data_IF_160965547357
#
_entry.id   IF_160965547357
#
_cell.length_a   1.000
_cell.length_b   1.000
_cell.length_c   1.000
_cell.angle_alpha   90.00
_cell.angle_beta   90.00
_cell.angle_gamma   90.00
#
_symmetry.space_group_name_H-M   'P 1'
#
loop_
_entity.id
_entity.type
_entity.pdbx_description
1 polymer ?
#
# COMPACT_ATOMS: atom_id res chain seq x y z
N UNK A 1 23.56 -20.12 -13.92
CA UNK A 1 23.55 -20.87 -14.54
C UNK A 1 22.68 -20.63 -15.60
N UNK A 2 22.85 -20.04 -16.46
CA UNK A 2 21.93 -19.01 -17.24
C UNK A 2 20.53 -19.73 -17.77
N UNK A 3 19.56 -18.93 -17.47
CA UNK A 3 18.26 -19.58 -17.73
C UNK A 3 17.76 -19.01 -18.99
N UNK A 4 18.39 -19.63 -20.00
CA UNK A 4 17.86 -19.47 -21.79
C UNK A 4 16.43 -20.06 -21.81
N UNK A 5 15.43 -19.06 -22.48
CA UNK A 5 14.13 -19.35 -22.65
C UNK A 5 14.07 -20.46 -23.87
N UNK A 6 13.64 -21.36 -23.42
CA UNK A 6 13.29 -22.40 -25.05
C UNK A 6 12.62 -21.41 -25.90
N UNK A 7 13.08 -21.50 -26.75
CA UNK A 7 12.57 -20.78 -28.18
C UNK A 7 11.15 -20.92 -28.98
N UNK A 8 10.24 -20.78 -27.65
CA UNK A 8 9.14 -21.52 -28.72
C UNK A 8 8.12 -20.77 -28.22
N UNK A 9 8.23 -20.11 -27.14
CA UNK A 9 6.61 -19.19 -26.66
C UNK A 9 7.61 -17.46 -26.02
N UNK A 10 6.17 -16.81 -26.72
CA UNK A 10 6.87 -15.68 -25.71
C UNK A 10 7.96 -15.49 -25.22
N UNK A 11 8.94 -14.22 -24.74
CA UNK A 11 9.42 -13.91 -23.50
C UNK A 11 8.44 -13.89 -22.31
N UNK A 12 8.56 -13.50 -20.88
CA UNK A 12 7.84 -13.42 -19.99
C UNK A 12 7.98 -11.82 -19.60
N UNK A 13 6.74 -10.99 -19.20
CA UNK A 13 7.00 -9.88 -18.41
C UNK A 13 7.92 -10.13 -16.82
N UNK A 14 8.43 -9.73 -16.93
CA UNK A 14 9.84 -9.48 -15.80
C UNK A 14 9.55 -8.27 -14.82
N UNK A 15 9.16 -8.87 -13.41
CA UNK A 15 8.81 -7.85 -12.30
C UNK A 15 9.49 -7.94 -11.26
N UNK A 16 10.01 -6.80 -10.78
CA UNK A 16 10.89 -6.53 -9.73
C UNK A 16 10.65 -6.00 -8.49
N UNK A 17 10.43 -7.02 -7.70
CA UNK A 17 10.30 -7.17 -6.34
C UNK A 17 8.94 -8.06 -6.17
N UNK A 18 8.63 -8.30 -4.74
CA UNK A 18 7.79 -9.73 -3.71
C UNK A 18 6.31 -9.17 -3.45
N UNK A 19 6.75 -7.61 -3.27
CA UNK A 19 5.28 -6.76 -2.37
C UNK A 19 3.94 -7.18 -2.86
N UNK A 20 3.06 -6.81 -2.37
CA UNK A 20 1.68 -6.62 -2.95
C UNK A 20 1.51 -6.01 -4.50
N UNK A 21 2.26 -5.07 -4.70
CA UNK A 21 1.77 -5.01 -6.02
C UNK A 21 2.60 -5.69 -7.22
N UNK A 22 3.59 -6.48 -6.56
CA UNK A 22 4.42 -7.53 -7.54
C UNK A 22 3.12 -8.62 -8.07
N UNK A 23 3.00 -8.98 -7.01
CA UNK A 23 1.53 -10.22 -6.82
C UNK A 23 0.20 -10.04 -7.33
N UNK A 24 0.10 -8.66 -7.51
CA UNK A 24 -1.70 -8.16 -8.13
C UNK A 24 -1.20 -7.85 -9.61
N UNK A 25 0.48 -7.57 -9.67
CA UNK A 25 0.81 -7.14 -11.23
C UNK A 25 0.40 -8.76 -12.14
N UNK A 26 1.45 -9.95 -11.16
CA UNK A 26 1.29 -11.03 -11.80
C UNK A 26 -0.10 -11.75 -11.84
N UNK A 27 -1.01 -11.17 -10.84
CA UNK A 27 -2.82 -11.74 -10.81
C UNK A 27 -2.99 -11.06 -12.25
N UNK A 28 -2.78 -9.95 -12.94
CA UNK A 28 -3.55 -9.08 -13.75
C UNK A 28 -3.00 -9.27 -15.43
N UNK A 29 -1.23 -9.47 -14.94
CA UNK A 29 -0.92 -9.83 -16.10
C UNK A 29 -1.55 -11.03 -16.66
N UNK A 30 -1.65 -12.13 -16.48
CA UNK A 30 -1.74 -13.49 -16.54
C UNK A 30 -2.97 -13.69 -16.73
N UNK A 31 -4.16 -12.95 -16.01
CA UNK A 31 -5.52 -12.66 -16.86
C UNK A 31 -5.29 -12.53 -18.43
N UNK A 32 -4.30 -10.89 -18.35
CA UNK A 32 -4.35 -10.95 -19.90
C UNK A 32 -3.33 -11.72 -20.54
N UNK A 33 -3.20 -12.67 -20.10
CA UNK A 33 -2.27 -14.00 -21.10
C UNK A 33 -1.07 -14.04 -20.81
N UNK A 34 -0.78 -13.32 -20.15
CA UNK A 34 1.05 -13.07 -19.94
C UNK A 34 1.85 -14.34 -18.96
N UNK A 35 3.10 -14.68 -19.30
CA UNK A 35 4.33 -15.58 -18.33
C UNK A 35 4.59 -14.18 -17.80
N UNK A 36 5.30 -14.53 -16.54
CA UNK A 36 5.29 -13.64 -15.64
C UNK A 36 6.35 -14.43 -14.35
N UNK A 37 7.69 -13.88 -14.61
CA UNK A 37 8.38 -14.10 -13.65
C UNK A 37 9.18 -12.77 -13.04
N UNK A 38 9.31 -13.02 -11.34
CA UNK A 38 8.90 -12.39 -10.22
C UNK A 38 10.80 -12.64 -9.60
N UNK A 39 10.81 -11.42 -9.54
CA UNK A 39 12.33 -11.36 -8.63
C UNK A 39 12.38 -10.48 -7.32
N UNK A 40 12.57 -11.19 -6.09
CA UNK A 40 11.95 -10.98 -5.14
C UNK A 40 14.00 -10.94 -4.26
N UNK A 41 14.50 -9.82 -3.20
CA UNK A 41 15.48 -10.25 -3.05
C UNK A 41 15.65 -10.76 -1.37
N UNK A 42 14.26 -10.64 -0.73
CA UNK A 42 14.54 -11.79 0.86
C UNK A 42 14.48 -12.92 0.20
N UNK A 43 14.84 -13.94 0.86
CA UNK A 43 14.69 -15.45 0.77
C UNK A 43 13.48 -15.97 1.14
N UNK A 44 12.43 -15.10 2.04
CA UNK A 44 11.01 -15.77 2.32
C UNK A 44 10.51 -14.41 2.60
N UNK A 45 9.32 -14.51 2.50
CA UNK A 45 7.99 -13.22 2.04
C UNK A 45 7.79 -13.12 3.95
N UNK A 46 8.78 -12.01 4.31
CA UNK A 46 8.87 -11.96 5.63
C UNK A 46 7.86 -10.41 5.67
N UNK A 47 6.31 -9.98 5.93
CA UNK A 47 6.02 -9.28 5.90
C UNK A 47 5.59 -8.64 7.62
N UNK A 48 6.53 -7.56 7.69
CA UNK A 48 6.28 -7.17 8.89
C UNK A 48 4.88 -6.85 9.55
N UNK A 49 4.39 -7.46 10.64
CA UNK A 49 2.75 -7.64 10.87
C UNK A 49 2.25 -6.16 10.69
N UNK A 50 1.32 -5.68 9.58
CA UNK A 50 0.65 -4.60 9.80
C UNK A 50 -1.00 -4.85 9.55
N UNK A 51 -1.82 -4.11 10.40
CA UNK A 51 -2.90 -4.13 9.22
C UNK A 51 -3.13 -3.08 7.87
N UNK A 52 -3.79 -3.52 7.35
CA UNK A 52 -4.29 -2.52 5.54
C UNK A 52 -5.94 -2.22 5.51
N UNK A 53 -6.10 -1.66 5.26
CA UNK A 53 -7.27 -0.79 4.80
C UNK A 53 -7.48 -0.75 3.96
N UNK A 54 -8.66 -0.99 3.16
CA UNK A 54 -9.05 -1.45 1.54
C UNK A 54 -10.51 -0.57 1.19
N UNK A 55 -10.53 0.98 0.86
CA UNK A 55 -11.55 1.01 0.37
C UNK A 55 -12.17 0.44 -0.93
N UNK A 56 -13.90 0.74 -0.90
CA UNK A 56 -14.35 0.24 -2.23
C UNK A 56 -13.48 0.06 -3.64
N UNK A 57 -12.88 1.03 -3.78
CA UNK A 57 -11.81 1.38 -4.73
C UNK A 57 -10.87 0.24 -5.51
N UNK A 58 -10.74 -0.70 -4.59
CA UNK A 58 -9.58 -1.49 -4.07
C UNK A 58 -10.30 -3.01 -4.10
N UNK A 59 -11.39 -2.93 -2.98
CA UNK A 59 -12.18 -4.29 -2.79
C UNK A 59 -12.60 -4.64 -4.16
N UNK A 60 -13.17 -3.58 -4.92
CA UNK A 60 -14.21 -3.81 -6.45
C UNK A 60 -13.22 -5.04 -7.30
N UNK A 61 -12.09 -4.26 -7.18
CA UNK A 61 -10.82 -4.97 -8.24
C UNK A 61 -10.48 -6.62 -7.79
N UNK A 62 -10.55 -6.92 -6.58
CA UNK A 62 -10.23 -8.30 -5.83
C UNK A 62 -11.64 -8.79 -6.27
N UNK A 63 -13.15 -8.53 -6.35
CA UNK A 63 -14.08 -9.05 -6.42
C UNK A 63 -14.11 -9.36 -8.06
N UNK A 64 -13.23 -8.59 -9.08
CA UNK A 64 -13.92 -8.54 -10.72
C UNK A 64 -12.42 -9.54 -10.60
N UNK A 65 -11.18 -9.40 -9.74
CA UNK A 65 -10.81 -11.16 -10.16
C UNK A 65 -11.14 -12.35 -9.29
N UNK A 66 -12.72 -12.52 -8.59
CA UNK A 66 -12.39 -13.86 -8.27
C UNK A 66 -12.28 -13.81 -6.87
N UNK A 67 -11.90 -13.07 -6.05
CA UNK A 67 -11.27 -12.99 -5.44
C UNK A 67 -12.13 -12.71 -3.76
N UNK A 68 -13.48 -12.17 -4.30
CA UNK A 68 -14.20 -11.76 -3.26
C UNK A 68 -14.43 -12.81 -1.89
N UNK A 69 -15.13 -13.33 -2.17
CA UNK A 69 -15.05 -15.16 -1.27
C UNK A 69 -13.90 -14.99 0.04
N UNK A 70 -12.83 -15.19 -0.89
CA UNK A 70 -11.10 -15.63 0.19
C UNK A 70 -11.26 -14.35 0.58
N UNK A 71 -11.18 -13.24 -0.01
CA UNK A 71 -10.94 -11.77 1.05
C UNK A 71 -11.72 -11.81 2.09
N UNK A 72 -13.50 -12.42 2.05
CA UNK A 72 -14.61 -12.50 3.09
C UNK A 72 -13.79 -13.26 4.10
N UNK A 73 -12.84 -14.64 4.30
CA UNK A 73 -12.65 -15.34 4.91
C UNK A 73 -11.35 -14.36 5.85
N UNK A 74 -10.73 -13.82 5.14
CA UNK A 74 -9.24 -13.25 6.25
C UNK A 74 -9.82 -11.40 6.82
N UNK A 75 -10.53 -11.13 5.71
CA UNK A 75 -11.17 -9.37 6.56
C UNK A 75 -11.82 -9.33 7.44
N UNK A 76 -11.74 -8.15 8.24
CA UNK A 76 -12.45 -7.55 8.98
C UNK A 76 -13.51 -6.28 8.37
N UNK A 77 -15.27 -6.64 8.74
CA UNK A 77 -16.05 -5.26 8.33
C UNK A 77 -16.41 -4.53 9.00
N UNK A 78 -15.45 -3.35 9.37
CA UNK A 78 -15.92 -2.28 10.52
C UNK A 78 -17.16 -1.90 9.79
N UNK A 79 -18.61 -1.63 10.58
CA UNK A 79 -19.16 -0.40 10.74
C UNK A 79 -18.63 0.92 10.45
N UNK A 80 -17.89 1.46 10.70
CA UNK A 80 -17.70 3.01 10.33
C UNK A 80 -15.95 3.04 10.53
N UNK A 81 -16.15 4.14 9.94
CA UNK A 81 -14.51 5.40 9.97
C UNK A 81 -15.03 6.20 11.43
N UNK A 82 -14.38 6.51 11.72
CA UNK A 82 -14.20 7.23 13.28
C UNK A 82 -13.34 8.27 13.62
N UNK A 83 -13.26 9.50 13.51
CA UNK A 83 -12.37 10.53 14.01
C UNK A 83 -12.78 10.72 15.18
N UNK A 84 -11.91 10.81 16.23
CA UNK A 84 -11.66 11.14 17.62
C UNK A 84 -10.97 11.84 18.02
N UNK A 85 -10.96 12.58 18.85
CA UNK A 85 -9.92 13.40 19.56
C UNK A 85 -8.98 12.93 20.57
N UNK A 86 -7.99 13.04 20.39
CA UNK A 86 -6.50 12.30 21.19
C UNK A 86 -6.67 12.78 22.58
N UNK A 87 -6.90 13.89 22.87
CA UNK A 87 -7.14 14.51 24.52
C UNK A 87 -7.73 13.60 24.75
N UNK A 88 -9.02 13.25 24.28
CA UNK A 88 -10.27 13.01 25.52
C UNK A 88 -11.20 12.14 25.10
N UNK A 89 -10.76 11.41 23.86
CA UNK A 89 -11.03 10.25 23.45
C UNK A 89 -12.69 10.64 22.31
N UNK A 90 -13.03 12.03 22.58
CA UNK A 90 -14.31 12.43 22.30
C UNK A 90 -14.33 12.30 20.76
N UNK A 91 -15.88 11.58 20.08
CA UNK A 91 -16.03 11.09 18.75
C UNK A 91 -16.37 12.99 18.53
N UNK A 92 -15.41 12.76 16.89
CA UNK A 92 -15.65 14.01 16.24
C UNK A 92 -16.66 13.91 15.01
N UNK A 93 -16.61 13.14 14.44
CA UNK A 93 -16.97 12.80 13.38
C UNK A 93 -17.60 11.06 13.48
N UNK A 94 -18.01 10.88 12.46
CA UNK A 94 -18.53 9.31 11.89
C UNK A 94 -18.65 8.96 10.58
N UNK A 95 -18.21 8.23 9.77
CA UNK A 95 -18.64 7.82 8.70
C UNK A 95 -19.06 6.61 8.75
N UNK A 96 -20.47 6.10 8.22
CA UNK A 96 -20.98 5.29 8.21
C UNK A 96 -20.72 3.90 7.05
N UNK A 97 -19.91 2.59 7.70
CA UNK A 97 -19.69 1.54 6.18
C UNK A 97 -20.61 1.08 6.47
N UNK A 98 -20.45 -0.31 5.56
CA UNK A 98 -21.55 -1.43 5.43
C UNK A 98 -22.16 -1.28 4.39
N UNK A 99 -23.55 -1.53 4.36
CA UNK A 99 -24.66 -1.67 3.08
C UNK A 99 -24.71 -0.54 2.34
N UNK A 100 -25.09 0.35 3.40
CA UNK A 100 -24.49 1.62 2.21
C UNK A 100 -23.57 2.05 1.43
N UNK A 101 -22.10 1.97 2.40
CA UNK A 101 -20.47 2.19 1.22
C UNK A 101 -21.07 1.30 0.04
N UNK A 102 -21.52 -0.12 0.07
CA UNK A 102 -21.67 -1.04 -0.96
C UNK A 102 -22.91 -0.45 -1.95
N UNK A 103 -23.69 -0.11 -1.78
CA UNK A 103 -25.06 0.65 -2.45
C UNK A 103 -24.41 1.74 -3.23
N UNK A 104 -23.31 2.84 -2.51
CA UNK A 104 -23.08 3.95 -3.39
C UNK A 104 -21.94 3.52 -4.47
N UNK A 105 -20.87 2.73 -3.58
CA UNK A 105 -19.68 2.02 -4.54
C UNK A 105 -19.65 0.96 -4.88
N UNK A 106 -20.42 -0.02 -4.98
CA UNK A 106 -20.59 -1.27 -5.27
C UNK A 106 -19.42 -2.33 -4.71
N UNK A 107 -18.58 -1.82 -3.87
CA UNK A 107 -18.07 -3.26 -2.81
C UNK A 107 -17.89 -2.23 -1.65
N UNK A 108 -17.48 -3.76 -0.77
CA UNK A 108 -17.41 -2.92 0.90
C UNK A 108 -15.66 -2.38 0.92
N UNK A 109 -15.82 -1.67 2.28
CA UNK A 109 -14.67 -1.32 2.98
C UNK A 109 -14.37 -2.52 4.21
N UNK A 110 -12.84 -2.56 3.95
CA UNK A 110 -12.48 -3.96 4.54
C UNK A 110 -11.25 -3.36 5.40
N UNK A 111 -10.95 -4.01 6.40
CA UNK A 111 -9.56 -4.15 7.21
C UNK A 111 -8.95 -5.49 7.09
N UNK A 112 -7.68 -5.17 6.87
CA UNK A 112 -7.38 -7.14 7.00
C UNK A 112 -5.70 -6.81 7.27
N UNK A 113 -5.24 -8.14 7.71
CA UNK A 113 -3.78 -8.13 8.01
C UNK A 113 -2.84 -7.89 6.67
N UNK A 114 -1.65 -6.95 6.19
CA UNK A 114 -1.09 -7.20 5.14
C UNK A 114 -0.25 -8.56 4.46
N UNK A 115 0.04 -9.43 5.29
CA UNK A 115 0.28 -10.95 4.93
C UNK A 115 -0.63 -11.49 3.77
N UNK A 116 -2.23 -11.72 5.09
CA UNK A 116 -3.04 -12.01 4.26
C UNK A 116 -3.89 -11.90 2.93
N UNK A 117 -3.43 -10.54 2.58
CA UNK A 117 -3.64 -9.96 1.19
C UNK A 117 -2.41 -10.55 0.30
N UNK A 118 -1.64 -10.49 0.63
CA UNK A 118 -0.07 -10.83 -0.32
C UNK A 118 -0.61 -12.67 -0.11
N UNK A 119 -0.65 -13.66 0.83
CA UNK A 119 -1.21 -14.64 0.49
C UNK A 119 -2.16 -15.17 -0.73
N UNK A 120 -3.27 -14.16 -0.45
CA UNK A 120 -4.26 -14.11 -0.80
C UNK A 120 -3.92 -14.12 -2.83
N UNK A 121 -3.14 -13.01 -2.76
CA UNK A 121 -2.82 -12.58 -4.03
C UNK A 121 -1.26 -13.51 -4.99
N UNK A 122 -0.73 -14.21 -3.90
CA UNK A 122 0.54 -14.63 -4.42
C UNK A 122 -0.62 -16.33 -4.81
N UNK A 123 -1.91 -16.74 -4.24
CA UNK A 123 -2.15 -18.03 -4.33
C UNK A 123 -3.35 -17.67 -6.11
N UNK A 124 -3.68 -16.75 -6.00
CA UNK A 124 -4.32 -16.41 -7.05
C UNK A 124 -3.50 -16.41 -8.09
N UNK A 125 -2.43 -16.09 -8.30
CA UNK A 125 -1.45 -15.75 -9.15
C UNK A 125 -0.78 -17.17 -9.77
N UNK A 126 -0.55 -18.12 -8.97
CA UNK A 126 0.14 -19.46 -8.57
C UNK A 126 -0.89 -20.47 -9.37
N UNK A 127 -2.45 -19.95 -8.98
CA UNK A 127 -3.64 -20.94 -9.32
C UNK A 127 -3.52 -20.94 -10.91
N UNK A 128 -3.99 -19.26 -11.68
CA UNK A 128 -3.45 -18.90 -13.07
C UNK A 128 -2.30 -19.80 -13.89
N UNK A 129 -1.69 -20.28 -13.26
CA UNK A 129 -0.33 -20.81 -14.11
C UNK A 129 0.47 -19.91 -14.73
N UNK A 130 1.84 -19.71 -14.82
CA UNK A 130 2.78 -19.22 -15.76
C UNK A 130 3.59 -18.25 -14.89
N UNK A 131 3.57 -18.17 -13.71
CA UNK A 131 4.11 -17.77 -13.00
C UNK A 131 5.51 -18.64 -12.15
N UNK A 132 6.17 -17.45 -12.26
CA UNK A 132 7.84 -18.12 -11.54
C UNK A 132 8.57 -17.29 -10.56
N UNK A 133 8.32 -17.32 -9.12
CA UNK A 133 9.01 -16.52 -8.33
C UNK A 133 10.41 -16.72 -8.08
N UNK A 134 11.05 -15.84 -8.08
CA UNK A 134 12.66 -16.31 -7.42
C UNK A 134 12.95 -15.43 -6.14
N UNK A 135 12.50 -16.37 -5.22
CA UNK A 135 13.65 -15.32 -4.06
C UNK A 135 15.21 -15.46 -3.84
N UNK A 136 15.13 -14.41 -2.70
CA UNK A 136 16.54 -14.47 -2.78
C UNK A 136 17.14 -13.65 -3.80
N UNK A 137 17.06 -13.20 -4.79
CA UNK A 137 17.45 -12.54 -5.86
C UNK A 137 17.40 -11.03 -6.05
N UNK A 138 18.41 -10.10 -6.10
CA UNK A 138 18.21 -8.65 -5.44
C UNK A 138 18.52 -8.61 -7.04
N UNK A 139 17.79 -7.50 -7.19
CA UNK A 139 17.86 -6.57 -8.66
C UNK A 139 18.89 -5.62 -8.35
N UNK A 140 19.71 -5.24 -9.34
CA UNK A 140 20.26 -3.84 -8.84
C UNK A 140 20.60 -3.56 -10.45
N UNK A 141 20.37 -3.77 -11.81
CA UNK A 141 19.78 -3.01 -12.35
C UNK A 141 19.19 -3.24 -13.91
N UNK A 142 18.98 -2.68 -14.84
CA UNK A 142 18.52 -3.71 -16.03
C UNK A 142 18.84 -2.81 -17.42
N UNK A 143 18.93 -3.36 -18.59
CA UNK A 143 18.82 -3.20 -19.59
C UNK A 143 18.01 -2.81 -20.48
N UNK A 144 17.60 -2.17 -21.15
CA UNK A 144 16.94 -1.91 -22.47
C UNK A 144 18.01 -2.35 -23.52
N UNK A 145 17.12 -3.34 -24.29
CA UNK A 145 17.65 -4.04 -25.74
C UNK A 145 16.80 -4.19 -26.85
N UNK A 146 17.36 -4.10 -28.04
CA UNK A 146 16.43 -4.55 -29.32
C UNK A 146 15.22 -5.50 -28.74
N UNK A 147 14.07 -4.89 -28.85
CA UNK A 147 12.80 -5.61 -28.45
C UNK A 147 12.26 -6.35 -27.11
N UNK A 148 13.51 -6.02 -25.97
CA UNK A 148 13.37 -6.95 -24.87
C UNK A 148 14.20 -6.09 -23.28
N UNK A 149 13.83 -6.54 -22.25
CA UNK A 149 14.88 -5.79 -20.93
C UNK A 149 15.55 -6.97 -20.16
N UNK A 150 16.49 -6.81 -19.97
CA UNK A 150 17.86 -7.44 -19.21
C UNK A 150 17.14 -7.06 -18.25
N UNK A 151 17.04 -7.80 -17.61
CA UNK A 151 17.21 -7.58 -15.67
C UNK A 151 18.66 -8.27 -14.76
N UNK A 152 18.87 -7.77 -14.17
CA UNK A 152 20.44 -7.71 -14.04
C UNK A 152 20.67 -8.10 -12.29
N UNK A 153 21.27 -9.05 -11.75
CA UNK A 153 21.59 -9.22 -10.55
C UNK A 153 23.06 -8.23 -9.98
N UNK A 154 23.49 -8.74 -8.90
CA UNK A 154 24.68 -8.07 -8.32
C UNK A 154 25.89 -8.58 -9.42
N UNK A 155 25.91 -10.21 -9.88
CA UNK A 155 27.18 -10.34 -10.69
C UNK A 155 26.75 -11.02 -11.78
N UNK A 156 25.06 -11.39 -11.93
CA UNK A 156 24.54 -12.22 -13.03
C UNK A 156 23.52 -11.77 -13.75
N UNK A 157 22.90 -11.90 -15.24
CA UNK A 157 22.12 -11.68 -15.82
C UNK A 157 20.49 -12.44 -15.34
N UNK A 158 19.73 -12.00 -14.08
CA UNK A 158 18.87 -12.83 -13.75
C UNK A 158 17.81 -13.29 -14.57
N UNK A 159 16.88 -12.53 -15.79
CA UNK A 159 16.23 -12.69 -16.25
C UNK A 159 16.18 -12.16 -17.70
N UNK A 160 15.67 -12.80 -18.72
CA UNK A 160 15.49 -11.84 -20.12
C UNK A 160 13.74 -11.47 -20.33
N UNK A 161 12.98 -10.37 -20.67
CA UNK A 161 11.80 -10.75 -20.86
C UNK A 161 11.08 -9.33 -21.98
N UNK A 162 9.73 -9.22 -22.50
CA UNK A 162 9.35 -8.41 -23.02
C UNK A 162 9.26 -7.36 -22.29
N UNK A 163 9.53 -7.18 -21.43
CA UNK A 163 9.26 -5.73 -20.58
C UNK A 163 9.18 -5.82 -18.87
N UNK A 164 9.83 -4.55 -18.07
CA UNK A 164 9.82 -4.62 -16.49
C UNK A 164 8.91 -3.93 -16.03
N UNK A 165 8.20 -4.48 -15.15
CA UNK A 165 7.56 -4.03 -14.13
C UNK A 165 8.81 -3.72 -12.60
N UNK A 166 8.62 -2.12 -12.38
CA UNK A 166 9.44 -2.03 -11.15
C UNK A 166 8.39 -1.58 -9.95
N UNK A 167 8.40 -3.09 -9.47
CA UNK A 167 6.96 -3.36 -7.97
C UNK A 167 8.14 -3.09 -6.88
N UNK A 168 9.76 -2.54 -6.82
CA UNK A 168 10.48 -3.21 -5.82
C UNK A 168 10.52 -1.98 -5.03
N UNK A 169 9.16 -1.28 -4.87
CA UNK A 169 9.13 -0.42 -3.63
C UNK A 169 9.41 0.90 -3.45
N UNK A 170 9.74 1.75 -2.19
CA UNK A 170 10.04 2.97 -1.87
C UNK A 170 11.82 3.31 -2.26
N UNK A 171 12.31 1.94 -2.37
CA UNK A 171 14.05 1.76 -2.51
C UNK A 171 14.11 1.16 -3.68
N UNK A 172 13.42 1.10 -4.49
CA UNK A 172 13.56 0.25 -5.63
C UNK A 172 14.51 0.55 -6.30
N UNK A 173 15.33 -0.22 -6.87
CA UNK A 173 16.27 0.46 -7.92
C UNK A 173 16.08 0.71 -9.26
N UNK A 174 14.74 0.05 -9.71
CA UNK A 174 14.18 0.59 -11.39
C UNK A 174 13.68 1.83 -11.27
N UNK A 175 13.40 2.56 -10.04
CA UNK A 175 12.79 3.61 -9.75
C UNK A 175 14.22 4.75 -10.27
N UNK A 176 15.30 4.23 -9.60
CA UNK A 176 16.53 4.65 -9.31
C UNK A 176 16.91 5.08 -10.60
N UNK A 177 17.14 4.11 -11.29
CA UNK A 177 17.80 4.14 -12.70
C UNK A 177 16.55 4.39 -13.58
N UNK A 178 15.65 4.30 -13.57
CA UNK A 178 14.77 4.69 -14.75
C UNK A 178 14.73 6.72 -14.33
N UNK A 179 14.68 6.75 -13.71
CA UNK A 179 13.68 8.70 -13.05
C UNK A 179 15.03 9.45 -13.19
N UNK A 180 16.35 9.08 -12.15
CA UNK A 180 17.67 9.19 -11.64
C UNK A 180 17.05 10.46 -10.74
N UNK A 181 16.01 10.47 -9.62
CA UNK A 181 15.47 11.59 -8.98
C UNK A 181 15.60 11.15 -7.79
N UNK A 182 16.52 11.05 -7.08
CA UNK A 182 17.43 10.68 -5.97
C UNK A 182 16.87 9.98 -5.18
N UNK A 183 16.69 9.72 -3.73
CA UNK A 183 16.26 9.09 -2.74
C UNK A 183 15.34 10.08 -2.34
N UNK A 184 14.61 8.79 -1.89
CA UNK A 184 12.81 9.45 -1.01
C UNK A 184 13.65 9.86 0.29
N UNK A 185 12.11 11.10 0.54
CA UNK A 185 12.97 11.86 2.17
C UNK A 185 12.27 11.76 3.12
N UNK A 186 12.67 11.89 4.10
CA UNK A 186 12.29 11.63 5.38
C UNK A 186 11.44 12.69 5.62
N UNK A 187 10.48 12.52 6.28
CA UNK A 187 9.04 13.55 6.52
C UNK A 187 8.97 13.98 8.01
N UNK A 188 9.77 13.70 8.74
CA UNK A 188 9.85 14.16 10.17
C UNK A 188 8.79 13.56 10.95
N UNK A 189 8.83 12.37 10.42
CA UNK A 189 7.49 11.47 11.33
C UNK A 189 8.04 10.15 11.46
N UNK A 190 7.89 9.38 12.55
CA UNK A 190 7.98 8.05 12.75
C UNK A 190 6.90 7.54 13.03
N UNK A 191 6.97 6.22 12.44
CA UNK A 191 5.26 5.45 13.09
C UNK A 191 5.56 4.33 13.92
N UNK A 192 5.07 4.15 14.72
CA UNK A 192 4.94 2.72 15.54
C UNK A 192 4.08 1.88 15.13
N UNK A 193 3.98 0.59 15.27
CA UNK A 193 2.71 -0.56 15.01
C UNK A 193 2.69 -1.68 15.98
N UNK A 194 1.87 -1.92 16.60
CA UNK A 194 1.32 -3.26 17.61
C UNK A 194 0.56 -3.57 16.67
N UNK A 195 0.15 -4.87 17.01
CA UNK A 195 -0.83 -5.63 16.78
C UNK A 195 -0.93 -6.71 18.11
N UNK A 196 -2.76 -6.43 18.54
CA UNK A 196 -2.67 -7.46 20.08
C UNK A 196 -3.99 -7.73 19.68
N UNK A 197 -3.61 -9.32 20.13
CA UNK A 197 -4.97 -10.00 20.01
C UNK A 197 -5.92 -9.61 20.83
N UNK A 198 -7.28 -9.76 20.46
CA UNK A 198 -8.26 -9.08 20.85
C UNK A 198 -8.83 -10.07 22.37
N UNK A 199 -8.39 -11.36 22.67
CA UNK A 199 -8.30 -11.84 23.98
C UNK A 199 -7.25 -10.76 25.38
N UNK A 200 -6.38 -10.11 24.63
CA UNK A 200 -5.70 -9.45 25.27
C UNK A 200 -6.09 -8.18 25.99
N UNK A 201 -7.04 -7.53 25.17
CA UNK A 201 -8.24 -6.26 25.15
C UNK A 201 -8.78 -6.12 26.39
N UNK A 202 -8.61 -5.48 27.07
CA UNK A 202 -10.26 -5.33 28.21
C UNK A 202 -11.34 -5.02 27.58
N UNK A 203 -12.51 -5.57 27.54
CA UNK A 203 -13.62 -5.35 27.05
C UNK A 203 -14.08 -3.97 26.54
N UNK A 204 -13.87 -2.90 27.63
CA UNK A 204 -14.38 -1.53 27.68
C UNK A 204 -13.26 -0.83 26.74
N UNK A 205 -12.16 -1.49 25.86
CA UNK A 205 -11.01 -0.96 25.13
C UNK A 205 -11.35 -1.34 23.66
N UNK A 206 -12.62 -2.59 23.84
CA UNK A 206 -12.33 -2.98 22.49
C UNK A 206 -13.07 -1.69 21.24
N UNK A 207 -12.29 -1.72 20.05
CA UNK A 207 -12.87 -1.25 19.06
C UNK A 207 -12.87 -2.21 17.71
N UNK A 208 -14.20 -2.21 17.30
CA UNK A 208 -14.64 -3.01 16.10
C UNK A 208 -14.96 -1.72 14.81
N UNK A 209 -14.48 -0.36 15.41
CA UNK A 209 -14.71 0.47 13.67
C UNK A 209 -12.91 0.73 13.60
N UNK A 210 -12.86 1.25 12.34
CA UNK A 210 -11.45 2.39 12.09
C UNK A 210 -11.65 3.39 13.03
N UNK A 211 -10.83 3.47 13.59
CA UNK A 211 -10.71 4.71 14.61
C UNK A 211 -9.51 5.47 14.38
N UNK A 212 -9.66 6.94 13.33
CA UNK A 212 -8.61 7.88 13.74
C UNK A 212 -8.59 8.67 14.77
N UNK A 213 -7.67 8.65 15.67
CA UNK A 213 -7.41 9.64 16.43
C UNK A 213 -6.51 10.78 16.53
N UNK A 214 -6.64 12.20 16.70
CA UNK A 214 -6.44 13.22 16.15
C UNK A 214 -5.52 14.21 17.02
N UNK A 215 -4.58 14.26 17.21
CA UNK A 215 -3.76 15.20 17.93
C UNK A 215 -2.66 15.91 17.25
N UNK A 216 -2.66 17.12 17.97
CA UNK A 216 -1.48 17.87 17.85
C UNK A 216 0.24 16.86 17.64
N UNK A 217 0.44 16.92 16.67
CA UNK A 217 1.66 16.55 16.09
C UNK A 217 1.65 15.43 15.88
N UNK A 218 0.58 14.59 16.14
CA UNK A 218 0.46 13.21 16.01
C UNK A 218 -0.82 12.94 15.74
N UNK A 219 -1.18 11.54 15.35
CA UNK A 219 -2.73 10.66 15.58
C UNK A 219 -2.35 9.48 15.58
N UNK A 220 -2.76 8.38 16.38
CA UNK A 220 -3.33 6.81 16.34
C UNK A 220 -4.57 6.48 15.18
N UNK A 221 -3.90 5.28 14.84
CA UNK A 221 -4.94 4.72 14.02
C UNK A 221 -5.03 3.37 14.70
N UNK A 222 -6.59 2.89 14.73
CA UNK A 222 -7.02 1.63 15.98
C UNK A 222 -7.73 1.19 14.59
N UNK A 223 -7.58 -0.27 14.18
CA UNK A 223 -8.40 -0.63 13.52
C UNK A 223 -8.51 -2.97 13.56
N UNK A 224 -9.61 -3.18 13.47
CA UNK A 224 -9.37 -4.98 13.66
C UNK A 224 -9.41 -5.25 11.97
N UNK A 225 -8.36 -6.82 12.70
CA UNK A 225 -8.22 -7.23 11.13
C UNK A 225 -7.96 -8.64 11.71
N UNK A 226 -7.95 -9.87 10.46
CA UNK A 226 -7.95 -11.13 10.63
C UNK A 226 -9.53 -11.40 11.61
N UNK A 227 -10.50 -11.32 11.13
CA UNK A 227 -11.91 -11.17 10.74
C UNK A 227 -12.35 -10.41 12.24
N UNK A 228 -11.87 -10.04 13.13
CA UNK A 228 -11.30 -9.30 14.10
C UNK A 228 -10.63 -9.72 15.44
N UNK A 229 -10.00 -10.67 15.15
CA UNK A 229 -9.33 -11.27 16.13
C UNK A 229 -7.77 -10.92 16.75
N UNK A 230 -7.78 -9.61 15.94
CA UNK A 230 -6.16 -8.62 16.38
C UNK A 230 -6.85 -7.40 15.95
N UNK A 231 -6.39 -6.06 16.64
CA UNK A 231 -6.70 -5.08 16.62
C UNK A 231 -5.29 -4.77 16.38
N UNK A 232 -5.00 -3.57 15.31
CA UNK A 232 -3.67 -3.09 14.80
C UNK A 232 -4.17 -1.78 15.13
N UNK A 233 -2.70 -1.68 15.82
CA UNK A 233 -2.47 -0.25 16.19
C UNK A 233 -1.40 0.58 15.81
N UNK A 234 -1.56 1.80 15.35
CA UNK A 234 -0.67 2.62 14.68
C UNK A 234 -0.10 4.29 15.17
N UNK A 235 0.40 4.03 15.28
CA UNK A 235 1.45 5.37 16.34
C UNK A 235 1.86 6.70 15.66
N UNK A 236 1.41 7.41 14.59
CA UNK A 236 2.38 8.34 13.80
C UNK A 236 2.79 9.76 14.40
N UNK A 237 3.90 9.93 14.89
CA UNK A 237 4.24 10.96 15.79
C UNK A 237 5.54 11.73 14.80
N UNK A 238 5.61 12.88 15.68
CA UNK A 238 6.74 13.64 15.00
C UNK A 238 8.23 13.14 15.43
N UNK A 239 9.01 13.05 15.05
CA UNK A 239 10.20 12.41 15.60
C UNK A 239 11.67 12.67 14.25
N UNK A 240 12.91 12.49 14.65
CA UNK A 240 14.01 12.87 14.37
C UNK A 240 14.31 11.15 13.44
N UNK A 241 14.79 11.51 12.09
CA UNK A 241 14.95 9.90 11.46
C UNK A 241 16.28 9.38 12.46
N UNK A 242 16.05 7.70 12.06
CA UNK A 242 17.34 7.34 12.81
C UNK A 242 18.48 7.11 11.46
N UNK A 243 19.93 7.21 12.02
CA UNK A 243 20.67 7.19 10.89
C UNK A 243 20.91 6.14 9.58
N UNK A 244 20.21 5.19 9.95
CA UNK A 244 19.98 3.80 9.19
C UNK A 244 18.08 3.97 8.67
N UNK A 245 17.75 4.54 6.96
CA UNK A 245 16.17 4.60 7.19
C UNK A 245 15.83 3.55 6.07
N UNK A 246 16.65 2.09 5.92
CA UNK A 246 16.28 1.10 5.26
C UNK A 246 15.65 -0.17 5.95
N UNK A 247 15.65 -0.06 7.06
CA UNK A 247 14.60 -1.17 8.04
C UNK A 247 13.04 -1.02 8.31
N UNK A 248 12.16 -1.91 7.98
CA UNK A 248 11.52 -2.11 8.43
C UNK A 248 10.66 -2.82 9.97
N UNK A 249 12.28 -3.44 9.93
CA UNK A 249 12.36 -4.30 10.96
C UNK A 249 12.87 -3.08 13.01
N UNK A 250 12.79 -2.33 13.20
CA UNK A 250 13.62 -1.72 13.96
C UNK A 250 12.21 -1.55 14.69
N UNK A 251 12.84 -2.55 15.87
CA UNK A 251 11.84 -2.51 17.17
C UNK A 251 11.52 -1.40 17.76
N UNK A 252 10.37 -0.79 18.08
CA UNK A 252 10.37 0.25 18.81
C UNK A 252 10.32 0.46 19.80
N UNK A 253 10.95 1.82 20.53
CA UNK A 253 11.08 1.39 21.90
C UNK A 253 9.99 1.99 22.55
N UNK A 254 9.16 1.10 23.29
CA UNK A 254 8.28 1.34 24.16
C UNK A 254 7.81 2.55 24.42
N UNK A 255 9.09 2.91 25.18
CA UNK A 255 9.08 4.52 25.99
C UNK A 255 8.59 5.29 25.22
N UNK A 256 9.15 5.42 23.98
CA UNK A 256 9.14 6.21 23.14
C UNK A 256 7.22 6.37 22.46
N UNK A 257 7.02 5.58 22.54
CA UNK A 257 5.09 5.70 22.36
C UNK A 257 4.53 5.54 23.85
N UNK A 258 5.06 5.59 24.63
CA UNK A 258 4.59 5.63 25.75
C UNK A 258 4.55 7.12 25.85
N UNK A 259 5.88 7.83 25.87
CA UNK A 259 6.18 9.76 25.52
C UNK A 259 5.23 10.16 25.00
N UNK A 260 4.96 9.45 23.50
CA UNK A 260 4.16 9.96 22.32
C UNK A 260 2.57 10.54 22.85
N UNK A 261 2.23 9.21 23.11
CA UNK A 261 0.83 9.09 24.07
C UNK A 261 0.65 9.47 25.49
N UNK A 262 1.34 9.71 26.08
CA UNK A 262 1.44 10.53 27.74
C UNK A 262 0.07 12.03 27.87
N UNK A 263 0.06 12.60 26.34
CA UNK A 263 -0.62 13.52 26.67
C UNK A 263 -2.55 13.59 26.03
N UNK A 264 -2.41 12.38 25.28
CA UNK A 264 -3.63 11.44 25.10
C UNK A 264 -4.17 10.76 26.35
N UNK A 265 -5.42 10.58 25.70
CA UNK A 265 -6.59 9.85 27.01
C UNK A 265 -6.24 8.51 26.77
N UNK A 266 -7.05 8.22 28.20
CA UNK A 266 -6.51 6.87 29.53
C UNK A 266 -7.03 5.81 27.62
N UNK A 267 -8.00 5.44 26.70
CA UNK A 267 -8.11 4.33 26.27
C UNK A 267 -6.88 4.15 25.63
N UNK A 268 -6.27 5.44 24.96
CA UNK A 268 -4.71 5.27 23.96
C UNK A 268 -3.73 4.80 24.85
N UNK A 269 -3.33 5.39 26.09
CA UNK A 269 -2.13 4.33 27.15
C UNK A 269 -2.47 3.42 27.41
N UNK A 270 -3.63 3.11 27.57
CA UNK A 270 -4.24 1.72 27.90
C UNK A 270 -3.92 0.45 27.11
N UNK A 271 -4.46 0.99 25.58
CA UNK A 271 -3.99 0.69 24.81
C UNK A 271 -2.65 -0.28 23.85
N UNK A 272 -1.74 0.76 24.16
CA UNK A 272 -0.45 0.97 23.85
C UNK A 272 0.41 -0.30 25.22
N UNK A 273 -0.01 0.01 26.29
CA UNK A 273 0.23 -0.54 27.47
C UNK A 273 -0.15 -2.24 26.88
N UNK A 274 -1.04 -2.69 26.40
CA UNK A 274 -1.88 -3.86 25.96
C UNK A 274 -0.87 -4.34 25.34
N UNK A 275 0.09 -3.79 24.32
CA UNK A 275 1.23 -3.83 22.61
C UNK A 275 2.10 -5.22 23.41
N UNK A 276 2.18 -6.54 22.91
CA UNK A 276 3.76 -6.71 23.49
C UNK A 276 4.70 -6.42 22.68
N UNK A 277 4.85 -6.12 21.93
CA UNK A 277 5.84 -5.05 20.97
C UNK A 277 5.33 -4.03 19.68
N UNK A 278 6.34 -3.69 19.97
CA UNK A 278 6.15 -2.34 18.39
C UNK A 278 7.42 -2.64 17.14
N UNK A 279 6.97 -2.12 16.58
CA UNK A 279 7.83 -2.01 15.19
C UNK A 279 8.07 -0.37 15.00
N UNK A 280 9.21 0.02 14.74
CA UNK A 280 9.26 1.55 14.30
C UNK A 280 9.83 1.33 12.44
N UNK A 281 9.22 2.68 11.72
CA UNK A 281 9.54 2.83 10.77
C UNK A 281 9.94 4.23 10.48
N UNK A 282 10.60 5.10 9.80
CA UNK A 282 10.52 6.59 9.19
C UNK A 282 9.57 6.61 8.14
N UNK A 283 9.14 7.32 8.50
CA UNK A 283 7.97 7.85 6.95
C UNK A 283 8.52 8.47 5.80
N UNK A 284 9.13 8.18 5.00
CA UNK A 284 9.62 8.48 3.71
C UNK A 284 8.81 9.03 2.67
N UNK A 285 9.24 9.06 1.99
CA UNK A 285 7.95 10.23 0.66
C UNK A 285 8.70 10.96 -0.02
N UNK A 286 7.76 11.15 -1.41
CA UNK A 286 8.62 11.75 -2.46
C UNK A 286 7.36 12.67 -3.57
N UNK A 287 7.79 13.84 -3.99
CA UNK A 287 7.06 14.36 -4.61
C UNK A 287 5.90 13.66 -5.25
N UNK A 288 4.38 14.19 -5.45
CA UNK A 288 3.67 13.59 -6.26
C UNK A 288 4.13 13.39 -7.62
N UNK A 289 3.64 12.04 -8.08
CA UNK A 289 3.72 11.97 -9.88
C UNK A 289 3.59 13.20 -10.74
N UNK A 290 4.40 14.13 -11.37
CA UNK A 290 4.02 15.00 -12.45
C UNK A 290 4.06 14.90 -13.58
N UNK A 291 4.02 13.59 -14.35
CA UNK A 291 3.88 12.77 -15.36
C UNK A 291 4.16 11.64 -16.00
N UNK A 292 3.09 11.35 -16.97
CA UNK A 292 3.38 9.79 -17.04
C UNK A 292 4.73 9.33 -17.24
N UNK A 293 5.39 9.87 -18.09
CA UNK A 293 6.82 9.69 -18.03
C UNK A 293 7.64 9.23 -16.46
N UNK A 294 7.26 9.19 -15.69
CA UNK A 294 7.60 9.10 -14.42
C UNK A 294 6.79 7.80 -13.83
N UNK A 295 6.03 6.88 -14.69
CA UNK A 295 5.51 6.09 -14.39
C UNK A 295 5.74 4.91 -15.34
N UNK A 296 5.81 5.35 -16.71
CA UNK A 296 6.82 4.42 -17.70
C UNK A 296 7.43 4.88 -18.91
N UNK A 297 8.56 4.18 -19.36
CA UNK A 297 9.34 4.64 -20.45
C UNK A 297 10.09 3.40 -20.85
N UNK A 298 9.56 3.31 -22.41
CA UNK A 298 10.22 2.11 -23.52
C UNK A 298 9.04 1.28 -22.89
N UNK A 299 10.13 0.32 -22.60
CA UNK A 299 9.78 -1.28 -22.11
C UNK A 299 10.13 -1.55 -20.47
N UNK A 300 9.97 -0.30 -19.64
CA UNK A 300 9.83 -0.32 -18.43
C UNK A 300 8.70 0.30 -17.59
N UNK A 301 8.33 0.03 -16.86
CA UNK A 301 7.01 0.66 -16.22
C UNK A 301 7.13 0.35 -14.48
N UNK A 302 6.84 1.73 -13.73
CA UNK A 302 7.07 1.09 -12.53
C UNK A 302 5.02 1.61 -11.99
N UNK A 303 5.15 0.48 -10.83
CA UNK A 303 4.04 0.54 -10.12
C UNK A 303 4.16 0.29 -8.33
N UNK A 304 2.68 1.12 -8.11
CA UNK A 304 2.71 1.14 -6.65
C UNK A 304 4.00 2.10 -5.65
N UNK A 305 4.55 1.61 -4.58
CA UNK A 305 4.99 2.77 -3.81
C UNK A 305 6.50 2.82 -4.61
N UNK A 306 7.03 2.22 -6.04
CA UNK A 306 7.90 2.26 -7.05
C UNK A 306 7.78 3.30 -7.36
N UNK A 307 6.17 3.87 -8.20
CA UNK A 307 5.86 4.94 -8.88
C UNK A 307 5.73 6.31 -7.96
N UNK A 308 4.69 5.19 -6.79
CA UNK A 308 3.87 7.14 -6.35
C UNK A 308 3.89 6.84 -4.53
N UNK A 309 5.20 6.34 -4.26
CA UNK A 309 5.41 6.21 -2.56
C UNK A 309 4.49 7.47 -1.99
N UNK A 310 3.17 7.38 -0.67
CA UNK A 310 2.64 8.01 -0.31
C UNK A 310 2.58 7.98 1.34
N UNK A 311 2.60 8.93 1.71
CA UNK A 311 2.18 9.02 3.37
C UNK A 311 0.81 8.08 3.64
N UNK A 312 0.79 6.97 4.72
CA UNK A 312 -0.27 6.62 5.59
C UNK A 312 -1.62 6.89 5.65
N UNK A 313 -1.61 8.36 5.84
CA UNK A 313 -2.87 9.36 5.90
C UNK A 313 -4.26 9.05 5.35
N UNK A 314 -4.37 8.48 4.17
CA UNK A 314 -5.41 8.43 3.46
C UNK A 314 -5.42 6.63 3.21
N UNK A 315 -5.12 5.78 3.74
CA UNK A 315 -4.97 4.53 4.10
C UNK A 315 -5.14 3.67 2.61
N UNK A 316 -4.28 4.48 1.50
CA UNK A 316 -4.02 3.79 -0.16
C UNK A 316 -3.04 3.19 -0.86
N UNK A 317 -2.29 2.87 0.06
CA UNK A 317 -0.91 2.32 -0.59
C UNK A 317 -1.62 1.32 -1.30
N UNK A 318 -2.09 -0.13 -0.62
CA UNK A 318 -1.85 -1.00 -1.16
C UNK A 318 -3.34 -0.59 -2.43
N UNK A 319 -4.06 -0.28 -2.01
CA UNK A 319 -5.21 0.27 -3.03
C UNK A 319 -4.73 0.71 -4.14
N UNK A 320 -3.80 1.75 -4.52
CA UNK A 320 -3.20 2.08 -5.53
C UNK A 320 -3.05 1.38 -6.45
N UNK A 321 -1.94 0.41 -5.32
CA UNK A 321 -1.19 -0.74 -6.15
C UNK A 321 -1.72 -1.84 -6.93
N UNK A 322 -2.99 -2.06 -6.13
CA UNK A 322 -4.24 -2.81 -6.82
C UNK A 322 -5.01 -2.21 -8.43
N UNK A 323 -4.99 -0.54 -7.86
CA UNK A 323 -5.69 -0.07 -8.96
C UNK A 323 -4.28 -0.14 -10.30
N UNK A 324 -3.12 -0.03 -10.42
CA UNK A 324 -2.29 0.41 -11.42
C UNK A 324 -2.10 -1.10 -11.66
N UNK A 325 -2.22 -2.06 -11.03
CA UNK A 325 -1.91 -3.53 -11.33
C UNK A 325 -3.38 -3.66 -12.19
N UNK A 326 -4.66 -3.31 -12.16
CA UNK A 326 -5.48 -3.78 -12.79
C UNK A 326 -5.70 -2.93 -14.15
N UNK A 327 -5.36 -1.84 -13.68
CA UNK A 327 -5.12 -0.89 -15.32
C UNK A 327 -4.08 -1.53 -16.42
N UNK A 328 -3.07 -2.07 -15.65
CA UNK A 328 -1.78 -2.36 -16.70
C UNK A 328 -2.46 -3.93 -16.69
N UNK A 329 -3.14 -4.39 -16.68
CA UNK A 329 -3.60 -5.89 -17.02
C UNK A 329 -4.59 -5.46 -18.73
N UNK A 330 -5.52 -4.39 -18.36
CA UNK A 330 -5.94 -3.86 -19.41
C UNK A 330 -5.22 -3.29 -20.67
N UNK A 331 -3.91 -2.47 -20.21
CA UNK A 331 -2.85 -2.05 -21.09
C UNK A 331 -2.49 -2.83 -21.53
N UNK A 332 -2.31 -4.47 -21.04
CA UNK A 332 -2.04 -5.88 -21.60
C UNK A 332 -2.63 -6.22 -22.49
N UNK A 333 -3.67 -6.50 -22.23
CA UNK A 333 -4.99 -7.26 -22.64
C UNK A 333 -5.20 -7.52 -24.50
N UNK A 334 -4.66 -8.52 -24.84
CA UNK A 334 -5.16 -8.65 -26.27
C UNK A 334 -4.20 -7.59 -27.54
N UNK A 335 -3.03 -7.45 -27.16
CA UNK A 335 -1.63 -7.01 -27.75
C UNK A 335 -1.45 -7.91 -29.00
N UNK A 336 -1.98 -7.75 -30.62
CA UNK A 336 -1.66 -8.68 -31.37
C UNK A 336 -0.19 -8.79 -31.68
N UNK A 337 0.90 -7.58 -31.37
CA UNK A 337 1.75 -7.91 -31.55
C UNK A 337 2.82 -7.78 -30.24
N UNK A 338 3.05 -8.47 -29.34
CA UNK A 338 3.16 -7.90 -27.99
C UNK A 338 4.63 -7.37 -27.85
N UNK A 339 5.84 -8.34 -28.54
CA UNK A 339 6.97 -7.29 -28.71
C UNK A 339 7.20 -6.26 -28.92
N UNK A 340 6.51 -5.97 -30.13
CA UNK A 340 6.30 -4.41 -30.81
C UNK A 340 5.55 -3.41 -29.94
N UNK A 341 4.13 -3.63 -29.65
CA UNK A 341 2.76 -2.74 -29.25
C UNK A 341 3.21 -2.75 -27.65
N UNK A 342 4.18 -3.04 -26.40
CA UNK A 342 4.39 -3.41 -25.31
C UNK A 342 4.46 -1.84 -24.63
N UNK A 343 6.09 -1.16 -25.74
CA UNK A 343 6.23 0.23 -25.11
C UNK A 343 4.88 1.14 -25.15
N UNK A 344 3.97 0.99 -25.97
CA UNK A 344 2.84 1.65 -26.44
C UNK A 344 1.85 1.40 -25.08
N UNK A 345 1.62 0.57 -25.00
CA UNK A 345 0.63 -0.34 -23.91
C UNK A 345 0.90 0.10 -22.75
N UNK A 346 2.00 0.29 -21.74
CA UNK A 346 2.95 0.46 -20.88
C UNK A 346 2.79 2.25 -20.87
N UNK A 347 3.11 3.45 -21.97
CA UNK A 347 2.67 4.21 -22.21
C UNK A 347 1.44 4.96 -21.65
N UNK A 348 0.23 3.95 -22.42
CA UNK A 348 -0.97 4.00 -21.98
C UNK A 348 -1.38 4.28 -20.46
N UNK A 349 -0.91 2.78 -19.67
CA UNK A 349 -1.04 2.90 -18.70
C UNK A 349 -0.95 3.63 -17.62
N UNK A 350 0.88 4.28 -17.94
CA UNK A 350 1.19 5.10 -17.44
C UNK A 350 0.36 6.70 -17.75
N UNK A 351 -0.29 7.14 -18.87
CA UNK A 351 -1.16 7.89 -19.12
C UNK A 351 -2.63 8.19 -18.43
N UNK A 352 -3.19 7.01 -18.20
CA UNK A 352 -4.32 6.47 -17.33
C UNK A 352 -3.80 6.86 -15.96
N UNK A 353 -2.89 6.71 -15.12
CA UNK A 353 -2.76 6.19 -14.21
C UNK A 353 -1.88 7.42 -12.97
N UNK A 354 -1.11 8.67 -13.82
CA UNK A 354 -0.51 8.94 -13.07
C UNK A 354 -1.21 10.67 -11.93
N UNK A 355 -2.19 10.73 -12.63
CA UNK A 355 -3.08 12.06 -12.39
C UNK A 355 -3.76 11.49 -11.48
N UNK A 356 -4.30 10.41 -11.08
CA UNK A 356 -4.79 9.92 -10.17
C UNK A 356 -3.97 9.68 -8.85
N UNK A 357 -2.92 9.07 -9.32
CA UNK A 357 -1.91 8.49 -8.33
C UNK A 357 -1.30 9.84 -7.78
N UNK A 358 -0.81 10.93 -8.41
CA UNK A 358 -0.51 12.60 -7.84
C UNK A 358 -1.56 13.15 -7.24
N UNK A 359 -3.01 12.85 -7.67
CA UNK A 359 -4.22 13.24 -6.78
C UNK A 359 -3.93 12.74 -5.20
N UNK A 360 -3.93 11.37 -4.89
CA UNK A 360 -4.01 10.46 -3.99
C UNK A 360 -2.99 11.08 -3.14
N UNK A 361 -1.71 11.25 -3.65
CA UNK A 361 -0.46 11.53 -2.65
C UNK A 361 -0.52 12.78 -2.29
N UNK A 362 -0.76 14.07 -2.78
CA UNK A 362 -1.18 15.25 -2.56
C UNK A 362 -2.01 15.04 -1.59
N UNK A 363 -3.44 14.47 -1.77
CA UNK A 363 -4.55 14.50 -0.63
C UNK A 363 -4.08 14.08 0.70
N UNK A 364 -3.05 12.50 0.35
CA UNK A 364 -2.24 11.96 1.15
C UNK A 364 -1.72 13.16 2.43
N UNK A 365 -0.73 13.95 1.79
CA UNK A 365 -0.07 15.06 2.23
C UNK A 365 -0.56 15.96 2.97
N UNK A 366 -1.92 16.24 2.40
CA UNK A 366 -2.85 17.49 3.29
C UNK A 366 -3.47 17.11 4.12
N UNK A 367 -4.21 15.44 3.87
CA UNK A 367 -4.41 14.77 5.20
C UNK A 367 -3.57 14.61 6.96
N UNK A 368 -2.33 14.64 6.29
CA UNK A 368 -1.34 14.90 7.53
C UNK A 368 -0.87 15.94 8.28
N UNK A 369 -1.10 17.03 7.44
CA UNK A 369 -1.07 18.41 8.05
C UNK A 369 -2.53 18.46 9.00
N UNK A 370 -3.72 18.48 8.07
CA UNK A 370 -5.08 18.62 9.27
C UNK A 370 -5.21 17.81 10.14
N UNK A 371 -4.54 16.54 9.92
CA UNK A 371 -4.47 15.16 11.27
C UNK A 371 -3.81 15.89 12.41
N UNK A 372 -2.55 16.77 11.99
CA UNK A 372 -1.47 16.86 13.10
C UNK A 372 -1.84 18.50 13.14
N UNK A 373 -2.95 19.37 13.22
CA UNK A 373 -3.37 20.87 13.43
C UNK A 373 -3.04 20.94 14.64
N UNK A 374 -2.26 22.04 15.39
CA UNK A 374 -2.29 22.42 16.93
C UNK A 374 -2.84 23.98 17.04
N UNK A 375 -3.21 24.32 18.31
CA UNK A 375 -3.67 25.88 18.74
C UNK A 375 -5.56 25.92 18.28
N UNK A 376 -5.47 26.59 17.91
CA UNK A 376 -6.93 27.36 17.67
C UNK A 376 -7.67 26.68 16.04
N UNK A 377 -5.92 26.38 15.11
CA UNK A 377 -6.51 25.29 13.74
C UNK A 377 -6.95 24.51 14.01
N UNK A 378 -6.69 23.52 15.23
CA UNK A 378 -7.58 22.45 15.84
C UNK A 378 -8.70 22.32 16.40
N UNK A 379 -8.98 23.31 16.99
CA UNK A 379 -10.45 23.74 17.68
C UNK A 379 -11.24 23.73 16.11
N UNK A 380 -10.80 24.60 15.22
CA UNK A 380 -11.41 25.27 13.38
C UNK A 380 -11.75 23.71 13.25
N UNK A 381 -10.72 22.80 12.93
CA UNK A 381 -11.07 21.36 12.66
C UNK A 381 -11.95 20.68 13.35
N UNK A 382 -11.83 20.40 14.33
CA UNK A 382 -12.60 19.83 15.30
C UNK A 382 -14.00 20.18 15.18
N UNK A 383 -14.54 21.06 15.33
CA UNK A 383 -15.84 21.80 15.16
C UNK A 383 -16.19 21.90 13.62
N UNK A 384 -15.39 21.75 12.21
CA UNK A 384 -16.14 21.44 11.20
C UNK A 384 -16.04 19.87 10.90
N UNK A 385 -15.35 18.91 11.66
CA UNK A 385 -15.72 17.21 11.57
C UNK A 385 -17.10 17.51 12.63
N UNK A 386 -17.30 17.95 13.48
CA UNK A 386 -18.91 18.05 14.43
C UNK A 386 -19.74 18.29 13.28
N UNK A 387 -19.80 19.20 12.54
CA UNK A 387 -20.48 19.83 11.86
C UNK A 387 -20.76 19.53 10.53
N UNK A 388 -19.99 19.25 9.74
CA UNK A 388 -20.33 18.23 8.94
C UNK A 388 -20.30 16.50 8.57
N UNK A 389 -19.87 16.51 9.57
CA UNK A 389 -19.71 14.79 10.20
C UNK A 389 -19.40 13.95 8.64
N UNK A 390 -19.61 12.76 8.84
CA UNK A 390 -19.30 12.07 8.19
C UNK A 390 -19.12 12.35 6.29
N UNK A 391 -19.64 13.55 6.16
CA UNK A 391 -19.50 13.97 4.61
C UNK A 391 -18.21 14.75 4.42
N UNK A 392 -17.11 14.96 5.29
CA UNK A 392 -15.49 15.50 5.16
C UNK A 392 -14.70 14.30 5.09
N UNK A 393 -15.28 13.10 5.97
CA UNK A 393 -14.21 11.61 5.59
C UNK A 393 -15.01 11.02 4.67
N UNK A 394 -15.96 11.04 4.07
CA UNK A 394 -16.46 10.67 2.38
C UNK A 394 -15.47 11.20 1.27
N UNK A 395 -14.73 10.08 0.72
CA UNK A 395 -14.30 10.40 -0.69
C UNK A 395 -14.80 9.86 -1.87
N UNK A 396 -16.28 10.71 -2.48
CA UNK A 396 -16.23 9.59 -3.88
C UNK A 396 -15.49 9.68 -4.88
N UNK A 397 -14.89 10.72 -5.11
CA UNK A 397 -13.95 10.67 -6.51
C UNK A 397 -12.77 9.64 -6.12
N UNK A 398 -12.42 9.16 -5.18
CA UNK A 398 -11.72 7.96 -4.83
C UNK A 398 -12.46 6.82 -4.60
N UNK A 399 -13.25 6.53 -3.80
CA UNK A 399 -14.30 5.17 -4.45
C UNK A 399 -15.20 5.12 -5.09
N UNK A 400 -15.87 6.03 -6.31
CA UNK A 400 -16.70 5.78 -6.95
C UNK A 400 -16.04 5.89 -8.89
N UNK A 401 -14.81 6.03 -8.67
CA UNK A 401 -14.54 6.47 -10.07
C UNK A 401 -14.07 5.08 -10.66
N UNK A 402 -14.55 4.44 -11.40
CA UNK A 402 -14.21 2.94 -12.01
C UNK A 402 -13.15 3.64 -13.45
#
# INVERSE_FOLDING_TARGET
>A
MQMSWDGGAEPPLVVAGGGIGAWATAVAARRAGWAVQLFEQSAFFSEAGAGLQLGPNATRILHDWGLGAALSVVAAFPSAVVARSCKDGRELSRLALGAGVVERYGAPYVTLHRRDLHALLMEAAHAAGGVQAHLGHSVSAYEELEGRVRLLGAQDCLAEGLGLIGADGLWGRVREQLLQDGRAQPTGHLAYRALIPRADIPPALAVDDVTAWLGPRQHVVTYPVRGGDWLNLVVIAQGRAPQSMNTWTDTGVAADVHQALSPCCTILRDLAEAAPSWGRWTLCDRPPVAGPEQMARGRVALLGDAAHPMRPFLAQGAAMALEDAAQLGQALEGLPHPRRDLPAALARYAQQRWQRAARVQARSRRNGQIFHLDGPLRWGRDLALRALGGRLMDVPWLYGDR
#
